data_IF_605473188338
#
_entry.id   IF_605473188338
#
_cell.length_a   1.000
_cell.length_b   1.000
_cell.length_c   1.000
_cell.angle_alpha   90.00
_cell.angle_beta   90.00
_cell.angle_gamma   90.00
#
_symmetry.space_group_name_H-M   'P 1'
#
loop_
_entity.id
_entity.type
_entity.pdbx_description
1 polymer ?
#
# COMPACT_ATOMS: atom_id res chain seq x y z
N UNK A 1 8.15 -21.62 -3.59
CA UNK A 1 8.13 -22.12 -2.50
C UNK A 1 8.66 -21.38 -1.64
N UNK A 2 9.88 -20.94 -1.92
CA UNK A 2 10.64 -20.24 -0.57
C UNK A 2 9.47 -18.64 -0.08
N UNK A 3 9.11 -17.63 -1.34
CA UNK A 3 8.69 -16.75 -0.68
C UNK A 3 6.88 -16.65 -0.05
N UNK A 4 6.24 -18.10 -0.14
CA UNK A 4 5.11 -18.88 0.19
C UNK A 4 5.51 -18.93 1.90
N UNK A 5 6.97 -19.94 2.01
CA UNK A 5 7.18 -19.83 3.34
C UNK A 5 7.09 -18.59 3.89
N UNK A 6 7.87 -17.65 3.79
CA UNK A 6 7.95 -16.34 3.75
C UNK A 6 6.47 -15.63 4.26
N UNK A 7 5.70 -15.98 3.70
CA UNK A 7 4.72 -15.19 4.10
C UNK A 7 4.05 -15.85 5.09
N UNK A 8 4.06 -17.00 5.06
CA UNK A 8 3.77 -17.62 6.16
C UNK A 8 4.07 -17.66 7.77
N UNK A 9 5.46 -17.07 7.57
CA UNK A 9 5.94 -16.89 8.34
C UNK A 9 5.99 -15.18 9.27
N UNK A 10 5.04 -14.53 8.24
CA UNK A 10 5.21 -12.88 8.75
C UNK A 10 4.04 -12.89 9.71
N UNK A 11 4.23 -12.53 10.87
CA UNK A 11 3.54 -11.88 11.98
C UNK A 11 3.17 -10.61 12.52
N UNK A 12 2.11 -9.96 12.59
CA UNK A 12 1.83 -8.84 13.12
C UNK A 12 2.63 -7.93 14.13
N UNK A 13 3.60 -6.93 14.26
CA UNK A 13 4.35 -6.90 15.12
C UNK A 13 4.66 -5.25 15.48
N UNK A 14 4.64 -4.59 15.95
CA UNK A 14 5.12 -2.84 16.25
C UNK A 14 4.00 -2.33 15.60
N UNK A 15 4.24 -1.09 15.03
CA UNK A 15 3.21 -0.33 14.78
C UNK A 15 3.10 0.03 12.76
N UNK A 16 2.32 0.28 12.60
CA UNK A 16 1.76 0.46 11.29
C UNK A 16 2.57 1.55 11.18
N UNK A 17 4.34 1.74 10.60
CA UNK A 17 4.93 2.94 9.56
C UNK A 17 4.38 2.89 8.09
N UNK A 18 3.60 2.88 7.41
CA UNK A 18 3.45 3.12 6.65
C UNK A 18 3.85 3.83 5.05
N UNK A 19 4.90 4.83 5.80
CA UNK A 19 5.83 5.93 4.76
C UNK A 19 7.04 5.46 4.77
N UNK A 20 7.81 4.64 6.00
CA UNK A 20 8.59 3.72 5.94
C UNK A 20 8.45 2.59 4.94
N UNK A 21 7.65 1.90 5.25
CA UNK A 21 6.99 0.78 4.24
C UNK A 21 6.94 1.40 2.37
N UNK A 22 6.39 2.35 2.54
CA UNK A 22 6.25 2.52 1.34
C UNK A 22 7.75 3.53 0.24
N UNK A 23 8.33 3.73 1.55
CA UNK A 23 9.54 4.38 1.07
C UNK A 23 11.00 3.07 0.54
N UNK A 24 10.93 1.89 1.60
CA UNK A 24 11.46 0.85 1.21
C UNK A 24 11.35 0.02 -0.20
N UNK A 25 9.56 -0.08 -0.12
CA UNK A 25 9.27 -0.53 -1.11
C UNK A 25 9.62 -0.19 -2.89
N UNK A 26 9.16 1.23 -2.91
CA UNK A 26 10.05 2.04 -3.59
C UNK A 26 11.28 2.09 -4.00
N UNK A 27 12.40 1.83 -2.89
CA UNK A 27 13.88 1.21 -3.60
C UNK A 27 14.51 -0.12 -4.21
N UNK A 28 13.40 -1.22 -3.50
CA UNK A 28 13.60 -2.39 -4.06
C UNK A 28 13.51 -2.51 -5.68
N UNK A 29 15.06 -3.18 -6.21
CA UNK A 29 15.88 -3.06 -7.01
C UNK A 29 15.73 -4.53 -7.46
N UNK A 30 15.26 -5.23 -8.35
CA UNK A 30 15.74 -6.81 -9.00
C UNK A 30 17.19 -6.43 -9.62
N UNK A 31 17.82 -8.35 -9.48
CA UNK A 31 19.37 -8.28 -9.99
C UNK A 31 19.59 -7.49 -11.56
N UNK A 32 18.78 -6.59 -11.92
CA UNK A 32 19.05 -6.21 -13.62
C UNK A 32 19.29 -3.98 -12.43
N UNK A 33 19.03 -4.00 -11.79
CA UNK A 33 18.98 -3.02 -11.20
C UNK A 33 17.82 -1.90 -11.31
N UNK A 34 16.55 -2.87 -11.74
CA UNK A 34 15.16 -2.25 -12.39
C UNK A 34 14.16 -2.16 -11.22
N UNK A 35 13.28 -0.98 -11.26
CA UNK A 35 12.55 -0.64 -10.07
C UNK A 35 11.43 -1.54 -10.52
N UNK A 36 10.59 -1.85 -9.57
CA UNK A 36 8.91 -2.03 -9.71
C UNK A 36 7.94 -1.82 -10.43
N UNK A 37 7.81 -2.16 -11.31
CA UNK A 37 6.85 -1.71 -12.35
C UNK A 37 5.38 -1.80 -11.58
N UNK A 38 4.68 -2.78 -10.41
CA UNK A 38 3.98 -2.75 -9.96
C UNK A 38 3.97 -2.89 -8.57
N UNK A 39 2.88 -2.36 -7.72
CA UNK A 39 3.09 -2.65 -6.07
C UNK A 39 1.95 -2.39 -5.89
N UNK A 40 1.89 -3.89 -4.77
CA UNK A 40 0.15 -3.73 -3.93
C UNK A 40 0.42 -3.40 -2.55
N UNK A 41 -0.10 -2.50 -2.01
CA UNK A 41 -0.19 -2.22 -0.77
C UNK A 41 -1.33 -2.61 0.08
N UNK A 42 -1.09 -3.42 1.21
CA UNK A 42 -2.31 -4.11 1.83
C UNK A 42 -2.68 -3.68 3.45
N UNK A 43 -3.47 -3.08 3.85
CA UNK A 43 -3.42 -2.23 4.68
C UNK A 43 -5.16 -2.01 5.64
N UNK A 44 -5.08 -2.69 6.78
CA UNK A 44 -6.38 -2.12 7.82
C UNK A 44 -6.77 -1.00 7.56
N UNK A 45 -5.32 -0.01 7.95
CA UNK A 45 -5.60 1.53 8.04
C UNK A 45 -4.04 2.10 8.54
N UNK A 46 -3.80 3.22 8.59
CA UNK A 46 -2.87 4.43 9.13
C UNK A 46 -2.53 4.52 10.52
N UNK A 47 -2.00 4.40 11.06
CA UNK A 47 -1.59 5.35 12.35
C UNK A 47 -1.62 6.45 12.16
N UNK A 48 -2.07 7.12 11.62
CA UNK A 48 -1.49 8.85 10.84
C UNK A 48 -1.68 9.75 12.71
N UNK A 49 -1.02 9.41 13.71
CA UNK A 49 -0.93 10.38 14.49
C UNK A 49 -1.53 11.75 14.15
N UNK A 50 -2.92 12.44 14.72
CA UNK A 50 -2.88 13.57 14.15
C UNK A 50 -2.53 14.66 14.15
N UNK A 51 -0.95 14.45 14.40
CA UNK A 51 0.02 15.75 15.11
C UNK A 51 1.28 15.78 13.65
N UNK A 52 1.39 14.42 12.83
CA UNK A 52 2.64 13.75 12.05
C UNK A 52 1.58 13.32 10.76
N UNK A 53 1.09 14.00 10.10
CA UNK A 53 0.35 13.67 8.62
C UNK A 53 1.45 13.30 7.82
N UNK A 54 2.68 12.61 8.01
CA UNK A 54 3.64 11.59 7.27
C UNK A 54 3.22 10.94 5.95
N UNK A 55 2.12 10.99 5.65
CA UNK A 55 1.41 10.77 4.03
C UNK A 55 0.29 11.95 3.67
N UNK A 56 1.00 13.22 3.78
CA UNK A 56 0.22 13.88 3.05
C UNK A 56 0.49 13.70 1.39
N UNK A 57 -0.30 14.15 0.41
CA UNK A 57 -0.36 14.06 -0.80
C UNK A 57 0.62 13.88 -1.16
N UNK A 58 1.29 15.10 -1.16
CA UNK A 58 2.65 16.10 -1.66
C UNK A 58 3.56 14.90 -1.55
N UNK A 59 3.60 14.59 -0.20
CA UNK A 59 5.52 13.45 -0.10
C UNK A 59 4.59 12.44 -0.81
N UNK A 60 3.79 11.74 -0.73
CA UNK A 60 3.85 10.66 -1.64
C UNK A 60 4.12 10.80 -3.11
N UNK A 61 3.54 12.10 -3.91
CA UNK A 61 3.90 12.26 -5.18
C UNK A 61 5.23 13.14 -5.22
N UNK A 62 6.12 13.47 -4.17
CA UNK A 62 7.41 13.57 -4.50
C UNK A 62 7.80 12.35 -4.40
N UNK A 63 7.65 11.34 -3.85
CA UNK A 63 8.64 9.65 -3.25
C UNK A 63 8.24 9.08 -4.71
N UNK A 64 6.90 9.00 -5.03
CA UNK A 64 6.95 8.50 -6.36
C UNK A 64 7.68 9.29 -7.39
N UNK A 65 7.48 10.30 -7.77
CA UNK A 65 8.25 11.26 -8.88
C UNK A 65 9.88 10.80 -8.96
N UNK A 66 10.51 10.98 -7.65
CA UNK A 66 12.01 11.20 -7.32
C UNK A 66 12.34 9.60 -7.70
N UNK A 67 11.76 8.31 -6.76
CA UNK A 67 12.13 6.79 -7.15
C UNK A 67 11.26 5.80 -7.72
N UNK A 68 10.60 6.16 -8.30
CA UNK A 68 9.55 5.41 -9.44
C UNK A 68 8.42 5.70 -10.01
N UNK A 69 8.95 6.84 -10.95
CA UNK A 69 7.69 7.43 -11.85
C UNK A 69 7.21 6.91 -12.52
N UNK A 70 7.41 5.41 -13.15
CA UNK A 70 6.41 4.73 -13.76
C UNK A 70 6.38 3.49 -13.08
N UNK A 71 6.34 3.58 -11.70
CA UNK A 71 6.16 2.49 -11.11
C UNK A 71 4.09 2.80 -10.24
N UNK A 72 3.39 1.86 -11.01
CA UNK A 72 1.74 2.23 -10.50
C UNK A 72 1.64 1.15 -8.71
N UNK A 73 0.76 1.61 -8.13
CA UNK A 73 0.62 1.29 -7.04
C UNK A 73 -1.27 0.99 -7.05
N UNK A 74 -1.47 -0.17 -6.33
CA UNK A 74 -2.83 -0.59 -6.05
C UNK A 74 -2.88 -0.66 -5.20
N UNK A 75 -3.82 -0.71 -4.13
CA UNK A 75 -3.88 -0.30 -3.11
C UNK A 75 -5.03 -0.80 -2.47
N UNK A 76 -5.18 -1.63 -1.45
CA UNK A 76 -6.26 -3.22 -0.82
C UNK A 76 -6.13 -2.78 0.44
N UNK A 77 -7.79 -2.04 1.18
CA UNK A 77 -7.57 -1.28 2.23
C UNK A 77 -7.99 -2.58 3.09
N UNK A 78 -8.40 -3.22 4.39
CA UNK A 78 -9.34 -3.66 5.40
C UNK A 78 -10.08 -3.43 5.71
N UNK A 79 -11.22 -3.12 5.90
CA UNK A 79 -12.02 -2.37 6.59
C UNK A 79 -11.70 -1.04 6.62
N UNK A 80 -11.08 -0.16 5.96
CA UNK A 80 -10.53 0.78 5.75
C UNK A 80 -11.77 2.32 6.23
N UNK A 81 -11.35 2.97 7.72
CA UNK A 81 -11.54 4.33 7.94
C UNK A 81 -11.48 5.51 6.66
N UNK A 82 -12.82 6.18 6.84
CA UNK A 82 -12.95 7.45 5.75
C UNK A 82 -11.51 8.26 5.44
N UNK A 83 -10.79 8.38 6.54
CA UNK A 83 -9.71 9.31 6.35
C UNK A 83 -8.48 8.44 5.72
N UNK A 84 -8.09 7.16 6.06
CA UNK A 84 -7.13 5.69 5.81
C UNK A 84 -7.76 5.64 3.74
N UNK A 85 -8.83 5.67 3.64
CA UNK A 85 -9.44 5.79 2.53
C UNK A 85 -8.81 6.37 1.58
N UNK A 86 -9.08 7.75 1.84
CA UNK A 86 -9.28 8.82 0.90
C UNK A 86 -7.51 8.84 0.41
N UNK A 87 -6.42 8.58 1.91
CA UNK A 87 -5.02 8.40 1.37
C UNK A 87 -5.24 6.90 0.47
N UNK A 88 -5.34 5.98 0.53
CA UNK A 88 -4.98 4.81 -0.53
C UNK A 88 -5.68 5.44 -1.79
N UNK A 89 -6.56 6.11 -2.10
CA UNK A 89 -7.55 6.60 -2.88
C UNK A 89 -6.01 7.17 -3.87
N UNK A 90 -6.33 8.27 -3.07
CA UNK A 90 -4.70 9.28 -3.64
C UNK A 90 -3.25 8.68 -4.30
N UNK A 91 -3.16 7.48 -3.46
CA UNK A 91 -1.97 6.77 -3.96
C UNK A 91 -1.96 6.33 -4.83
N UNK A 92 -3.16 5.84 -5.14
CA UNK A 92 -3.38 4.53 -6.30
C UNK A 92 -3.77 5.83 -7.55
N UNK A 93 -4.47 6.63 -7.38
CA UNK A 93 -4.59 7.35 -8.41
C UNK A 93 -3.55 8.02 -9.15
N UNK A 94 -2.48 8.49 -7.95
CA UNK A 94 -1.73 9.52 -8.82
C UNK A 94 -0.61 8.48 -9.68
N UNK A 95 -0.45 7.04 -8.86
CA UNK A 95 0.45 6.34 -9.43
C UNK A 95 -0.03 5.55 -11.09
N UNK A 96 -1.53 6.01 -11.67
CA UNK A 96 -2.24 5.12 -12.45
C UNK A 96 -2.31 4.02 -11.91
N UNK A 97 -2.72 3.97 -10.75
CA UNK A 97 -3.14 1.90 -10.12
C UNK A 97 -4.62 2.25 -9.86
N UNK A 98 -5.53 1.69 -9.05
CA UNK A 98 -6.41 1.24 -8.60
C UNK A 98 -6.71 0.97 -6.79
N UNK A 99 -7.91 1.62 -6.12
CA UNK A 99 -8.05 1.06 -5.05
C UNK A 99 -9.26 0.42 -4.57
N UNK A 100 -8.47 -0.99 -3.84
CA UNK A 100 -9.89 -1.66 -3.74
C UNK A 100 -10.08 -2.11 -1.92
N UNK A 101 -11.78 -1.55 -1.48
CA UNK A 101 -11.71 -1.98 -0.67
C UNK A 101 -12.16 -3.08 -0.68
N UNK A 102 -11.80 -3.86 0.96
CA UNK A 102 -12.34 -5.45 1.10
C UNK A 102 -13.15 -5.09 2.63
N UNK A 103 -14.78 -4.89 2.46
CA UNK A 103 -15.88 -4.35 3.12
C UNK A 103 -16.22 -5.87 3.40
N UNK A 104 -17.58 -5.79 4.24
CA UNK A 104 -18.13 -7.34 4.90
C UNK A 104 -18.91 -7.42 3.72
N UNK A 105 -19.43 -6.40 2.87
CA UNK A 105 -19.88 -6.67 1.85
C UNK A 105 -19.48 -8.13 0.66
N UNK A 106 -18.17 -7.59 0.78
CA UNK A 106 -17.06 -8.23 -0.10
C UNK A 106 -17.04 -9.85 0.34
N UNK A 107 -17.90 -10.45 1.63
CA UNK A 107 -17.37 -11.85 1.77
C UNK A 107 -19.15 -12.44 1.17
N UNK A 108 -20.13 -11.74 0.79
CA UNK A 108 -21.04 -12.32 0.44
C UNK A 108 -21.43 -12.65 -0.98
N UNK A 109 -20.35 -12.03 -1.95
CA UNK A 109 -19.99 -12.77 -3.29
C UNK A 109 -19.27 -13.66 -3.28
N UNK A 110 -17.90 -13.99 -2.36
CA UNK A 110 -17.21 -15.01 -1.92
C UNK A 110 -17.72 -16.55 -1.66
N UNK A 111 -18.99 -16.18 -0.85
CA UNK A 111 -20.28 -17.48 -0.23
C UNK A 111 -20.99 -18.01 -1.27
N UNK A 112 -21.33 -17.33 -2.59
CA UNK A 112 -22.33 -17.56 -3.75
C UNK A 112 -21.36 -17.85 -4.81
N UNK A 113 -20.28 -18.55 -4.68
CA UNK A 113 -19.41 -19.06 -5.69
C UNK A 113 -18.65 -20.66 -5.61
#
# INVERSE_FOLDING_TARGET
AAALKFIDSVRPAGKADALSALKAAIQIRDATGSAASLIYLLTDGFELAAENSDLSEQQITGLLKDYAPSTQFNTIGFWPQDQDRKVLEAIAEKSGGEFIPITDEYKKDAADN
#
